data_IF_209230910814
#
_entry.id   IF_209230910814
#
_cell.length_a   1.000
_cell.length_b   1.000
_cell.length_c   1.000
_cell.angle_alpha   90.00
_cell.angle_beta   90.00
_cell.angle_gamma   90.00
#
_symmetry.space_group_name_H-M   'P 1'
#
loop_
_entity.id
_entity.type
_entity.pdbx_description
1 polymer ?
#
# COMPACT_ATOMS: atom_id res chain seq x y z
N UNK A 1 14.33 34.58 7.09
CA UNK A 1 14.19 33.03 7.98
C UNK A 1 14.91 32.48 6.53
N UNK A 2 15.58 31.43 6.46
CA UNK A 2 16.86 30.79 6.24
C UNK A 2 16.02 29.21 6.47
N UNK A 3 15.15 28.72 5.24
CA UNK A 3 14.55 27.58 4.90
C UNK A 3 15.89 26.52 4.29
N UNK A 4 16.17 25.56 5.48
CA UNK A 4 16.98 24.62 5.18
C UNK A 4 16.33 23.22 4.13
N UNK A 5 16.64 23.41 2.87
CA UNK A 5 16.14 22.35 1.88
C UNK A 5 17.20 20.59 2.32
N UNK A 6 16.48 19.70 2.30
CA UNK A 6 17.50 18.44 2.63
C UNK A 6 17.03 17.97 1.64
N UNK A 7 17.94 17.09 0.23
CA UNK A 7 17.62 15.99 -0.32
C UNK A 7 18.17 14.88 -0.63
N UNK A 8 17.59 14.29 -0.50
CA UNK A 8 17.56 12.44 -0.42
C UNK A 8 17.53 11.83 -1.98
N UNK A 9 19.08 11.37 -2.12
CA UNK A 9 19.07 10.32 -3.63
C UNK A 9 19.01 9.11 -2.64
N UNK A 10 17.88 8.41 -3.32
CA UNK A 10 17.43 6.93 -3.50
C UNK A 10 18.13 6.18 -4.60
N UNK A 11 18.78 5.04 -4.02
CA UNK A 11 18.77 3.71 -4.95
C UNK A 11 18.15 2.56 -4.73
N UNK A 12 17.57 1.32 -5.46
CA UNK A 12 17.39 2.01 -6.54
C UNK A 12 16.24 2.33 -7.71
N UNK A 13 16.38 3.13 -8.59
CA UNK A 13 15.46 3.57 -9.58
C UNK A 13 14.48 3.00 -9.56
N UNK A 14 12.98 2.72 -9.41
CA UNK A 14 11.99 2.02 -9.45
C UNK A 14 10.95 2.76 -10.53
N UNK A 15 10.00 2.14 -11.34
CA UNK A 15 8.90 2.50 -12.12
C UNK A 15 7.55 2.71 -10.80
N UNK A 16 6.52 2.98 -10.96
CA UNK A 16 5.94 3.12 -10.39
C UNK A 16 4.72 1.84 -10.68
N UNK A 17 4.50 1.25 -9.26
CA UNK A 17 3.01 0.29 -8.75
C UNK A 17 2.54 -0.07 -10.45
N UNK A 18 1.60 0.82 -10.84
CA UNK A 18 1.11 1.12 -12.42
C UNK A 18 1.67 0.81 -13.98
N UNK A 19 2.63 0.72 -13.70
CA UNK A 19 3.34 0.22 -14.79
C UNK A 19 3.71 -1.83 -14.80
N UNK A 20 3.14 -2.30 -13.88
CA UNK A 20 3.14 -3.74 -14.20
C UNK A 20 3.11 -4.21 -15.31
N UNK A 21 2.88 -5.01 -15.73
CA UNK A 21 2.57 -5.87 -16.92
C UNK A 21 1.57 -6.72 -17.58
N UNK A 22 1.47 -8.02 -16.15
CA UNK A 22 0.40 -8.77 -16.02
C UNK A 22 -0.03 -8.79 -14.63
N UNK A 23 -1.30 -9.60 -14.76
CA UNK A 23 -2.11 -9.82 -12.95
C UNK A 23 -0.76 -10.95 -12.35
N UNK A 24 0.07 -11.88 -12.57
CA UNK A 24 0.80 -12.13 -11.74
C UNK A 24 2.30 -11.66 -11.30
N UNK A 25 1.88 -10.19 -12.49
CA UNK A 25 3.44 -9.23 -11.60
C UNK A 25 2.60 -8.56 -10.92
N UNK A 26 1.24 -8.21 -11.04
CA UNK A 26 0.75 -7.10 -9.86
C UNK A 26 0.75 -8.20 -8.61
N UNK A 27 0.40 -9.41 -8.50
CA UNK A 27 0.30 -10.33 -7.59
C UNK A 27 1.62 -10.75 -6.95
N UNK A 28 2.58 -10.83 -7.53
CA UNK A 28 3.87 -10.42 -6.94
C UNK A 28 4.30 -9.05 -6.64
N UNK A 29 4.10 -8.09 -6.78
CA UNK A 29 4.54 -7.06 -6.15
C UNK A 29 3.71 -6.93 -4.78
N UNK A 30 2.55 -7.28 -4.85
CA UNK A 30 1.73 -7.22 -3.78
C UNK A 30 2.64 -8.36 -2.62
N UNK A 31 2.95 -9.67 -3.11
CA UNK A 31 3.54 -10.46 -2.07
C UNK A 31 4.97 -9.95 -1.77
N UNK A 32 5.76 -9.22 -2.34
CA UNK A 32 6.87 -8.74 -2.50
C UNK A 32 6.61 -7.68 -1.11
N UNK A 33 5.51 -6.62 -1.50
CA UNK A 33 5.75 -5.73 -0.35
C UNK A 33 5.13 -6.18 0.88
N UNK A 34 4.22 -7.36 1.20
CA UNK A 34 3.46 -7.74 2.50
C UNK A 34 4.89 -8.38 2.88
N UNK A 35 5.80 -9.07 2.07
CA UNK A 35 7.11 -9.56 2.82
C UNK A 35 8.12 -8.08 3.50
N UNK A 36 8.24 -7.14 2.47
CA UNK A 36 8.87 -6.01 3.21
C UNK A 36 8.12 -5.35 4.75
N UNK A 37 6.81 -5.32 4.73
CA UNK A 37 6.25 -4.81 5.35
C UNK A 37 6.31 -5.87 6.73
N UNK A 38 6.30 -6.88 6.51
CA UNK A 38 6.59 -8.13 7.62
C UNK A 38 7.76 -8.03 7.86
N UNK A 39 8.93 -7.22 7.30
CA UNK A 39 10.27 -7.17 7.61
C UNK A 39 10.30 -5.97 8.45
N UNK A 40 9.55 -4.75 8.10
CA UNK A 40 9.81 -3.94 8.66
C UNK A 40 9.18 -4.16 9.93
N UNK A 41 8.19 -4.62 10.49
CA UNK A 41 7.20 -5.20 11.70
C UNK A 41 8.12 -5.92 12.40
N UNK A 42 8.74 -6.80 11.93
CA UNK A 42 9.29 -8.17 12.74
C UNK A 42 10.97 -7.64 13.27
N UNK A 43 11.48 -7.46 12.18
CA UNK A 43 13.16 -6.81 12.30
C UNK A 43 13.36 -5.63 12.98
N UNK A 44 12.51 -4.58 11.97
CA UNK A 44 13.04 -3.07 12.78
C UNK A 44 11.85 -2.92 13.47
N UNK A 45 10.48 -3.51 13.90
CA UNK A 45 9.98 -2.32 14.95
C UNK A 45 9.11 -1.55 14.08
N UNK A 46 8.90 -1.40 12.50
CA UNK A 46 8.75 0.06 11.70
C UNK A 46 7.62 -0.13 11.23
N UNK A 47 6.31 0.79 11.75
CA UNK A 47 5.04 1.21 11.05
C UNK A 47 5.57 1.77 9.83
N UNK A 48 4.71 1.91 9.06
CA UNK A 48 4.55 2.84 8.05
C UNK A 48 3.54 4.34 8.27
N UNK A 49 2.44 3.68 8.15
CA UNK A 49 1.39 4.67 8.60
C UNK A 49 0.75 5.21 7.22
N UNK A 50 1.58 5.30 6.55
CA UNK A 50 0.69 6.04 5.29
C UNK A 50 0.96 5.39 3.87
N UNK A 51 0.80 4.05 3.72
CA UNK A 51 0.63 2.94 2.62
C UNK A 51 -0.30 3.43 1.69
N UNK A 52 -0.16 4.12 0.09
CA UNK A 52 -0.35 4.82 -0.78
C UNK A 52 0.18 3.94 -1.95
N UNK A 53 -1.13 4.25 -3.09
CA UNK A 53 -0.51 3.61 -4.53
C UNK A 53 0.85 4.18 -5.36
N UNK A 54 0.76 5.28 -4.54
CA UNK A 54 2.18 6.07 -4.86
C UNK A 54 3.82 5.59 -4.14
N UNK A 55 3.51 4.65 -3.13
CA UNK A 55 4.77 4.48 -2.62
C UNK A 55 5.09 3.18 -2.92
N UNK A 56 4.39 2.52 -3.84
CA UNK A 56 4.52 1.49 -4.31
C UNK A 56 5.96 1.08 -5.54
N UNK A 57 7.39 1.10 -5.41
CA UNK A 57 8.05 0.71 -6.88
C UNK A 57 8.07 -0.42 -6.85
N UNK A 58 8.38 -1.06 -8.30
CA UNK A 58 8.83 -1.87 -9.16
C UNK A 58 10.36 -1.64 -9.29
N UNK A 59 11.19 -2.53 -9.06
CA UNK A 59 12.98 -2.28 -9.84
C UNK A 59 13.38 -3.82 -10.49
N UNK A 60 14.33 -3.59 -10.97
CA UNK A 60 14.67 -4.69 -11.83
C UNK A 60 16.31 -5.32 -10.47
N UNK A 61 15.91 -6.46 -9.69
CA UNK A 61 16.84 -7.15 -8.96
C UNK A 61 17.83 -8.36 -9.82
N UNK A 62 18.43 -8.75 -9.52
CA UNK A 62 19.77 -9.91 -9.46
C UNK A 62 19.45 -10.79 -9.10
N UNK A 63 18.88 -10.40 -7.62
CA UNK A 63 18.61 -12.08 -6.75
C UNK A 63 17.57 -11.93 -6.19
N UNK A 64 16.40 -12.65 -6.42
CA UNK A 64 15.18 -12.55 -5.54
C UNK A 64 15.62 -13.23 -4.44
N UNK A 65 14.80 -12.70 -3.33
CA UNK A 65 14.81 -12.94 -1.98
C UNK A 65 14.69 -14.13 -1.85
N UNK A 66 13.30 -14.91 -2.53
CA UNK A 66 12.80 -16.35 -2.12
C UNK A 66 14.16 -17.44 -2.58
N UNK A 67 15.02 -16.91 -3.54
CA UNK A 67 16.35 -17.72 -3.81
C UNK A 67 17.38 -17.68 -2.71
N UNK A 68 17.04 -16.90 -1.62
CA UNK A 68 18.33 -16.65 -0.68
C UNK A 68 18.01 -18.32 0.11
N UNK A 69 17.00 -19.06 0.32
CA UNK A 69 16.95 -20.11 1.13
C UNK A 69 17.30 -21.65 1.19
N UNK A 70 17.59 -21.77 -0.24
CA UNK A 70 18.65 -22.86 -1.13
C UNK A 70 19.55 -23.11 -1.01
N UNK A 71 20.52 -23.71 -0.04
CA UNK A 71 21.96 -23.95 -0.25
C UNK A 71 22.75 -23.74 -1.63
N UNK A 72 23.67 -22.71 -1.24
CA UNK A 72 24.67 -21.68 -1.99
C UNK A 72 25.76 -22.83 -1.54
N UNK A 73 25.97 -23.43 -2.34
CA UNK A 73 27.26 -23.77 -2.93
C UNK A 73 27.48 -25.22 -4.31
N UNK A 74 26.44 -24.88 -4.91
CA UNK A 74 26.77 -25.66 -6.37
C UNK A 74 26.35 -24.93 -7.70
N UNK A 75 26.14 -23.54 -7.77
CA UNK A 75 25.61 -23.17 -9.09
C UNK A 75 26.43 -21.74 -9.64
N UNK A 76 27.44 -21.44 -9.50
CA UNK A 76 28.26 -20.21 -9.53
C UNK A 76 28.89 -20.34 -11.32
N UNK A 77 28.10 -21.16 -11.77
CA UNK A 77 28.51 -20.66 -13.39
C UNK A 77 27.31 -21.34 -14.37
N UNK A 78 26.17 -21.15 -13.46
CA UNK A 78 24.79 -21.31 -14.43
C UNK A 78 23.77 -19.68 -13.89
N UNK A 79 24.49 -19.02 -13.33
CA UNK A 79 23.55 -17.92 -12.63
C UNK A 79 23.69 -16.56 -14.00
N UNK A 80 23.06 -17.26 -15.30
CA UNK A 80 22.27 -16.57 -16.35
C UNK A 80 21.91 -15.09 -15.82
N UNK A 81 22.66 -14.38 -15.77
CA UNK A 81 22.06 -12.70 -15.26
C UNK A 81 20.58 -12.63 -15.19
N UNK A 82 19.97 -13.28 -14.62
CA UNK A 82 18.53 -13.47 -14.40
C UNK A 82 17.77 -12.26 -13.97
N UNK A 83 17.19 -11.63 -14.12
CA UNK A 83 16.67 -9.91 -14.27
C UNK A 83 15.17 -10.42 -13.44
N UNK A 84 15.17 -10.07 -11.98
CA UNK A 84 13.55 -10.76 -11.52
C UNK A 84 13.41 -8.37 -11.15
N UNK A 85 11.59 -9.06 -11.83
CA UNK A 85 11.47 -7.38 -11.12
C UNK A 85 11.00 -7.67 -9.89
N UNK A 86 11.18 -6.87 -8.66
CA UNK A 86 11.35 -6.69 -7.39
C UNK A 86 10.30 -5.32 -6.97
N UNK A 87 9.55 -5.30 -5.83
CA UNK A 87 9.24 -4.12 -5.08
C UNK A 87 9.46 -3.91 -3.68
N UNK A 88 9.25 -2.59 -4.25
CA UNK A 88 9.85 -1.88 -2.69
C UNK A 88 9.41 -0.90 -2.57
N UNK A 89 8.73 -0.15 -1.02
CA UNK A 89 8.57 0.47 -0.22
C UNK A 89 9.05 1.88 -0.27
N UNK A 90 8.03 3.32 -0.51
CA UNK A 90 9.16 4.20 -0.02
C UNK A 90 8.02 5.51 0.52
N UNK A 91 8.60 6.16 1.26
CA UNK A 91 7.64 7.46 1.54
C UNK A 91 7.83 7.13 3.10
N UNK A 92 8.62 7.04 4.00
CA UNK A 92 8.49 7.00 4.89
C UNK A 92 8.67 8.21 6.06
N UNK A 93 7.91 9.08 5.74
CA UNK A 93 8.05 10.51 6.46
C UNK A 93 6.86 10.58 7.45
N UNK A 94 5.91 9.95 8.06
CA UNK A 94 5.10 9.13 8.66
C UNK A 94 4.96 7.84 9.24
N UNK A 95 6.29 7.28 9.06
CA UNK A 95 6.63 6.30 9.60
C UNK A 95 7.01 6.14 11.09
N UNK A 96 6.68 4.88 11.77
CA UNK A 96 6.61 5.43 13.03
C UNK A 96 7.33 4.04 14.28
N UNK A 97 8.31 4.11 15.20
CA UNK A 97 8.45 2.78 15.62
C UNK A 97 7.52 2.81 17.04
N UNK A 98 7.02 0.77 16.65
CA UNK A 98 6.38 0.25 17.85
C UNK A 98 7.01 0.41 18.97
N UNK A 99 6.60 0.61 20.43
CA UNK A 99 6.84 0.83 21.59
C UNK A 99 7.56 -1.27 21.63
N UNK A 100 8.50 -1.27 22.37
CA UNK A 100 8.91 -2.62 22.44
C UNK A 100 8.73 -3.30 23.61
N UNK A 101 6.92 -2.47 24.44
CA UNK A 101 6.70 -2.92 25.43
C UNK A 101 4.77 -2.86 25.35
N UNK A 102 4.05 -2.32 24.13
CA UNK A 102 2.75 -2.37 23.87
C UNK A 102 2.53 -1.53 22.02
N UNK A 103 1.02 -2.76 22.68
CA UNK A 103 1.32 -2.51 21.29
C UNK A 103 0.48 -1.05 20.17
N UNK A 104 1.97 -0.23 20.25
CA UNK A 104 1.72 1.37 19.95
C UNK A 104 2.66 1.93 20.08
N UNK A 105 2.33 3.39 19.47
CA UNK A 105 3.57 4.38 19.68
C UNK A 105 3.91 4.94 20.37
N UNK A 106 5.51 5.88 20.72
CA UNK A 106 6.16 6.68 21.64
C UNK A 106 5.80 7.73 21.14
N UNK A 107 5.61 8.86 20.19
CA UNK A 107 5.36 9.82 19.68
C UNK A 107 4.36 11.14 20.24
N UNK A 108 4.66 12.33 20.57
CA UNK A 108 3.53 12.95 21.02
C UNK A 108 2.99 13.73 20.14
N UNK A 109 2.79 13.38 18.56
CA UNK A 109 2.29 13.53 17.71
C UNK A 109 1.19 12.37 17.46
N UNK A 110 0.16 12.00 18.18
CA UNK A 110 -0.99 10.96 17.54
C UNK A 110 -1.58 11.97 16.48
N UNK A 111 -1.18 12.38 15.43
CA UNK A 111 -1.78 12.85 14.04
C UNK A 111 -2.47 11.82 13.69
N UNK A 112 -3.75 11.30 13.42
CA UNK A 112 -4.42 10.50 12.09
C UNK A 112 -3.73 10.53 10.90
N UNK A 113 -2.95 10.68 10.46
CA UNK A 113 -2.24 10.85 9.12
C UNK A 113 -2.92 9.98 8.32
N UNK A 114 -2.53 10.16 7.12
CA UNK A 114 -2.29 8.88 5.57
C UNK A 114 -3.25 10.04 4.62
N UNK A 115 -3.11 8.91 3.67
CA UNK A 115 -3.60 9.02 2.26
C UNK A 115 -5.01 8.64 2.21
N UNK A 116 -5.98 9.59 2.73
CA UNK A 116 -7.91 9.19 3.20
C UNK A 116 -7.90 8.03 2.05
N UNK A 117 -8.12 7.83 0.48
CA UNK A 117 -8.66 6.88 -0.20
C UNK A 117 -8.33 5.43 0.45
N UNK A 118 -6.87 5.34 0.60
CA UNK A 118 -6.16 3.82 1.24
C UNK A 118 -6.00 4.15 2.75
N UNK A 119 -6.32 4.66 3.74
CA UNK A 119 -6.91 5.17 5.22
C UNK A 119 -7.62 3.48 5.64
N UNK A 120 -6.74 2.87 6.42
CA UNK A 120 -7.78 2.08 7.04
C UNK A 120 -9.34 2.60 7.93
N UNK A 121 -10.00 1.70 8.12
CA UNK A 121 -11.55 2.28 8.35
C UNK A 121 -11.81 2.78 9.79
N UNK A 122 -10.60 1.85 10.86
CA UNK A 122 -10.64 2.18 12.31
C UNK A 122 -10.15 3.74 12.35
N UNK A 123 -8.65 3.69 11.35
CA UNK A 123 -8.54 5.18 11.47
C UNK A 123 -9.06 6.20 11.33
N UNK A 124 -9.92 6.41 10.09
CA UNK A 124 -11.00 7.04 9.46
C UNK A 124 -12.10 7.26 10.92
N UNK A 125 -12.57 6.27 11.89
CA UNK A 125 -13.51 6.11 12.47
C UNK A 125 -12.92 7.40 13.50
N UNK A 126 -11.37 7.03 14.05
CA UNK A 126 -11.31 8.03 14.84
C UNK A 126 -10.54 9.28 14.61
N UNK A 127 -11.00 9.54 12.97
CA UNK A 127 -10.11 10.92 12.22
C UNK A 127 -10.65 12.09 13.20
N UNK A 128 -11.65 11.79 12.98
CA UNK A 128 -12.06 13.42 13.86
C UNK A 128 -12.04 13.62 15.46
N UNK A 129 -12.10 12.59 15.99
CA UNK A 129 -12.51 12.28 17.71
C UNK A 129 -11.04 11.34 17.91
N UNK A 130 -10.00 11.61 17.80
CA UNK A 130 -9.09 10.31 18.60
C UNK A 130 -9.20 9.80 19.51
N UNK A 131 -9.57 8.75 20.32
CA UNK A 131 -9.49 7.82 21.34
C UNK A 131 -8.08 8.16 21.60
N UNK A 132 -8.06 8.27 23.51
CA UNK A 132 -6.53 8.86 23.79
C UNK A 132 -5.89 7.42 23.88
N UNK A 133 -6.17 5.95 23.52
CA UNK A 133 -5.81 4.89 23.36
C UNK A 133 -5.51 4.18 22.14
N UNK A 134 -6.12 4.86 21.44
CA UNK A 134 -6.27 4.59 19.84
C UNK A 134 -4.94 4.56 19.02
N UNK A 135 -4.38 3.61 18.34
CA UNK A 135 -2.75 3.78 17.91
C UNK A 135 -3.26 2.94 16.62
N UNK A 136 -2.08 3.26 15.83
CA UNK A 136 -1.56 2.37 14.55
C UNK A 136 -1.39 1.66 14.82
N UNK A 137 -1.71 0.04 14.09
CA UNK A 137 -1.13 -1.06 14.42
C UNK A 137 -0.78 -1.43 12.16
N UNK A 138 -0.02 -2.73 12.47
CA UNK A 138 0.20 -3.23 11.47
C UNK A 138 -1.16 -3.66 10.67
N UNK A 139 -1.72 -3.77 11.44
CA UNK A 139 -3.52 -4.26 10.41
C UNK A 139 -3.51 -3.17 9.70
N UNK A 140 -3.40 -1.98 9.95
CA UNK A 140 -3.83 -0.72 9.24
C UNK A 140 -3.24 -0.81 8.14
N UNK A 141 -1.98 -0.57 8.07
CA UNK A 141 -0.87 -0.78 6.93
C UNK A 141 -1.44 -2.17 6.06
N UNK A 142 -1.70 -3.27 6.14
CA UNK A 142 -1.88 -3.82 5.75
C UNK A 142 -3.50 -3.54 5.32
N UNK A 143 -4.47 -3.44 5.94
CA UNK A 143 -5.66 -2.99 5.21
C UNK A 143 -5.16 -1.70 3.89
N UNK A 144 -4.48 -1.23 4.62
CA UNK A 144 -4.37 -0.12 3.49
C UNK A 144 -4.37 -0.76 1.37
N UNK A 145 -2.93 -1.68 2.07
CA UNK A 145 -2.94 -2.21 1.10
C UNK A 145 -3.82 -2.97 0.29
N UNK A 146 -5.05 -3.80 0.86
CA UNK A 146 -6.52 -3.99 0.40
C UNK A 146 -6.88 -3.00 -0.69
N UNK A 147 -6.60 -1.66 0.26
CA UNK A 147 -7.68 -0.40 -0.67
C UNK A 147 -6.92 -0.18 -1.61
N UNK A 148 -5.01 -0.10 -2.17
CA UNK A 148 -4.56 -0.08 -3.00
C UNK A 148 -4.64 -0.87 -4.09
N UNK A 149 -5.16 -2.44 -4.05
CA UNK A 149 -5.92 -3.37 -5.06
C UNK A 149 -6.94 -3.02 -5.30
N UNK A 150 -7.97 -2.79 -4.44
CA UNK A 150 -9.36 -2.42 -4.80
C UNK A 150 -8.99 -1.01 -5.74
N UNK A 151 -8.60 0.10 -5.48
CA UNK A 151 -8.32 1.11 -6.47
C UNK A 151 -7.65 0.33 -7.87
N UNK A 152 -6.42 -0.21 -8.27
CA UNK A 152 -6.26 -0.78 -9.07
C UNK A 152 -7.24 -1.43 -10.00
N UNK A 153 -7.84 -2.54 -8.94
CA UNK A 153 -8.87 -3.24 -9.88
C UNK A 153 -10.10 -2.56 -10.24
N UNK A 154 -10.54 -1.31 -9.94
CA UNK A 154 -11.84 -0.65 -10.45
C UNK A 154 -11.34 0.11 -11.49
N UNK A 155 -10.01 1.12 -11.39
CA UNK A 155 -9.43 2.19 -12.03
C UNK A 155 -9.26 2.30 -13.63
N UNK A 156 -8.50 0.96 -13.44
CA UNK A 156 -7.12 0.21 -14.53
C UNK A 156 -8.50 -0.35 -15.43
N UNK A 157 -8.23 -0.81 -16.53
CA UNK A 157 -8.64 -1.66 -17.49
C UNK A 157 -7.76 -2.76 -17.63
N UNK A 158 -6.51 -2.12 -17.61
CA UNK A 158 -4.99 -2.85 -18.17
C UNK A 158 -3.94 -2.82 -17.69
N UNK A 159 -2.79 -3.34 -17.28
CA UNK A 159 -1.76 -2.37 -16.89
C UNK A 159 -1.35 -1.56 -17.65
N UNK A 160 -0.80 -0.30 -16.72
CA UNK A 160 -0.40 1.35 -17.60
C UNK A 160 -1.70 1.93 -18.08
N UNK A 161 -2.87 1.37 -18.22
CA UNK A 161 -3.89 2.10 -18.84
C UNK A 161 -4.99 2.21 -17.61
N UNK A 162 -5.22 3.76 -17.34
CA UNK A 162 -6.58 4.40 -16.88
C UNK A 162 -7.47 4.34 -17.50
N UNK A 163 -8.67 3.34 -17.10
CA UNK A 163 -10.04 3.91 -18.04
C UNK A 163 -10.67 5.11 -18.03
N UNK A 164 -10.87 4.84 -19.67
CA UNK A 164 -11.34 6.50 -19.81
C UNK A 164 -12.78 6.78 -20.36
N UNK A 165 -13.51 5.44 -19.81
CA UNK A 165 -14.85 5.39 -20.25
C UNK A 165 -16.00 5.76 -19.20
N UNK A 166 -15.28 6.21 -18.21
CA UNK A 166 -15.66 6.32 -16.79
C UNK A 166 -14.66 7.64 -16.13
N UNK A 167 -15.22 8.23 -15.51
CA UNK A 167 -14.35 8.98 -14.34
C UNK A 167 -14.84 8.53 -13.01
N UNK A 168 -13.59 8.90 -12.32
CA UNK A 168 -13.75 8.50 -10.28
C UNK A 168 -15.14 8.68 -9.73
N UNK A 169 -15.46 9.77 -10.46
CA UNK A 169 -17.34 10.10 -9.56
C UNK A 169 -18.02 9.48 -10.40
N UNK A 170 -17.98 8.41 -11.29
CA UNK A 170 -19.22 7.53 -11.44
C UNK A 170 -18.73 6.01 -10.88
N UNK A 171 -17.80 5.60 -10.65
CA UNK A 171 -17.61 4.54 -9.44
C UNK A 171 -17.59 4.33 -8.74
N UNK A 172 -17.88 3.33 -7.88
CA UNK A 172 -18.31 3.05 -6.09
C UNK A 172 -16.81 3.90 -5.11
N UNK A 173 -16.02 4.43 -5.79
CA UNK A 173 -14.66 4.88 -5.01
C UNK A 173 -15.00 6.46 -5.45
N UNK A 174 -15.86 6.93 -5.64
CA UNK A 174 -16.08 8.74 -5.96
C UNK A 174 -15.74 9.05 -4.25
N UNK A 175 -16.36 8.45 -3.32
CA UNK A 175 -16.25 9.24 -2.19
C UNK A 175 -14.82 8.75 -1.63
N UNK A 176 -14.53 7.78 -1.95
CA UNK A 176 -12.57 7.55 -1.45
C UNK A 176 -11.77 8.75 -2.01
N UNK A 177 -12.17 9.15 -3.27
CA UNK A 177 -11.37 9.96 -3.98
C UNK A 177 -11.75 11.51 -3.90
N UNK A 178 -12.69 11.96 -3.23
CA UNK A 178 -13.36 13.32 -2.73
C UNK A 178 -13.65 13.81 -1.57
N UNK A 179 -13.28 13.11 -0.74
CA UNK A 179 -13.90 13.17 0.65
C UNK A 179 -12.10 14.10 1.24
N UNK A 180 -13.16 15.32 1.55
CA UNK A 180 -12.84 16.69 1.89
C UNK A 180 -13.09 17.12 3.39
N UNK A 181 -14.49 16.83 3.77
CA UNK A 181 -14.93 17.25 4.84
C UNK A 181 -14.79 16.54 5.90
N UNK A 182 -14.68 16.80 7.07
CA UNK A 182 -15.41 15.62 8.46
C UNK A 182 -16.17 14.98 7.96
N UNK A 183 -17.65 15.47 7.22
CA UNK A 183 -18.77 14.47 7.02
C UNK A 183 -18.86 13.86 6.04
N UNK A 184 -17.69 14.20 4.73
CA UNK A 184 -17.35 13.14 4.18
C UNK A 184 -16.51 12.37 3.97
N UNK A 185 -15.62 12.08 5.05
CA UNK A 185 -14.62 11.32 5.81
C UNK A 185 -15.20 9.84 6.58
N UNK A 186 -16.48 10.36 7.38
CA UNK A 186 -17.40 9.79 7.63
C UNK A 186 -17.90 8.84 7.23
N UNK A 187 -18.98 9.14 6.15
CA UNK A 187 -19.39 8.61 5.34
C UNK A 187 -18.94 7.96 4.34
N UNK A 188 -17.06 7.90 3.93
CA UNK A 188 -16.43 7.22 3.18
C UNK A 188 -16.23 5.79 4.28
N UNK A 189 -16.12 6.14 5.78
CA UNK A 189 -16.09 5.02 6.67
C UNK A 189 -17.14 4.07 6.69
N UNK A 190 -18.74 4.67 6.80
CA UNK A 190 -19.54 3.78 6.38
C UNK A 190 -19.23 3.46 5.01
N UNK A 191 -19.73 3.74 3.88
CA UNK A 191 -18.92 3.14 2.79
C UNK A 191 -18.35 1.49 2.49
N UNK A 192 -16.96 2.85 2.87
CA UNK A 192 -16.08 0.60 2.79
C UNK A 192 -16.51 0.17 4.31
N UNK A 193 -16.84 0.05 5.29
CA UNK A 193 -17.32 -0.93 5.74
C UNK A 193 -18.59 -1.62 4.93
N UNK A 194 -19.56 -0.78 4.45
CA UNK A 194 -20.40 -1.37 3.60
C UNK A 194 -20.07 -2.64 2.60
N UNK A 195 -19.04 -1.98 1.95
CA UNK A 195 -18.34 -2.45 0.74
C UNK A 195 -17.52 -3.41 0.95
N UNK A 196 -17.14 -3.52 2.43
CA UNK A 196 -16.40 -4.80 2.31
C UNK A 196 -17.32 -6.11 3.30
N UNK A 197 -18.14 -5.73 3.97
CA UNK A 197 -19.01 -6.43 4.38
C UNK A 197 -19.59 -7.22 3.55
N UNK A 198 -20.45 -6.49 2.40
CA UNK A 198 -21.20 -7.12 1.24
C UNK A 198 -20.69 -7.70 -0.15
N UNK A 199 -18.98 -7.16 0.14
CA UNK A 199 -17.81 -7.62 -1.24
C UNK A 199 -18.63 -6.88 -2.49
N UNK A 200 -19.22 -5.38 -2.32
CA UNK A 200 -19.97 -4.99 -3.06
C UNK A 200 -19.17 -4.37 -4.39
N UNK A 201 -17.86 -3.97 -4.09
CA UNK A 201 -16.84 -3.73 -4.66
C UNK A 201 -16.15 -4.72 -5.58
N UNK A 202 -16.43 -5.55 -5.49
CA UNK A 202 -16.24 -7.34 -6.72
C UNK A 202 -17.03 -7.08 -7.40
N UNK A 203 -18.63 -6.38 -7.97
CA UNK A 203 -18.95 -5.81 -8.81
C UNK A 203 -18.34 -4.96 -10.06
N UNK A 204 -17.18 -4.14 -9.24
CA UNK A 204 -17.26 -2.85 -10.29
C UNK A 204 -15.19 -2.93 -10.74
N UNK A 205 -15.21 -4.21 -10.69
CA UNK A 205 -14.15 -4.94 -11.09
C UNK A 205 -14.02 -4.89 -12.31
N UNK A 206 -12.85 -4.51 -13.08
CA UNK A 206 -12.65 -4.23 -14.70
C UNK A 206 -12.20 -5.74 -15.06
N UNK A 207 -12.77 -5.82 -16.22
CA UNK A 207 -12.77 -7.32 -16.92
C UNK A 207 -11.04 -8.17 -16.46
N UNK A 208 -10.17 -7.48 -16.57
CA UNK A 208 -8.44 -7.87 -16.73
C UNK A 208 -8.77 -8.51 -15.37
N UNK A 209 -9.15 -8.04 -14.20
CA UNK A 209 -8.93 -8.15 -13.04
C UNK A 209 -10.25 -9.54 -12.32
N UNK A 210 -10.48 -9.49 -13.11
CA UNK A 210 -11.79 -10.96 -12.60
C UNK A 210 -11.24 -12.11 -12.27
N UNK A 211 -9.90 -12.69 -12.80
CA UNK A 211 -9.19 -13.86 -11.74
C UNK A 211 -8.71 -13.36 -10.40
N UNK A 212 -8.90 -12.35 -9.83
CA UNK A 212 -8.76 -11.83 -8.79
C UNK A 212 -9.44 -12.22 -7.45
N UNK A 213 -10.85 -11.96 -8.37
CA UNK A 213 -11.92 -12.68 -7.03
C UNK A 213 -12.01 -13.79 -6.25
N UNK A 214 -12.50 -13.64 -5.10
CA UNK A 214 -12.45 -14.37 -4.39
C UNK A 214 -13.75 -15.54 -4.22
#
# INVERSE_FOLDING_TARGET
>A
ETHLHRRLLLSPVGDPLVQFHSLQELVSIFIDIIQVHFVLIDVYNILHRDISINDILMFICTTRWTAASHDQEEQENVIVKKKFRCSLLIDFDYADMLNSGKQGVSSSDRTIGGTIPFMAIDLLREYNSPSKDFMHTFSHDLESLIYVLVWICILYQAPNEICSDWTIEQTCLKQWALAKTTADIQALCDQKVGQLSTRSVLSDFMPYFEPLKP
#
